data_IF_672546738569
#
_entry.id   IF_672546738569
#
_cell.length_a   1.000
_cell.length_b   1.000
_cell.length_c   1.000
_cell.angle_alpha   90.00
_cell.angle_beta   90.00
_cell.angle_gamma   90.00
#
_symmetry.space_group_name_H-M   'P 1'
#
loop_
_entity.id
_entity.type
_entity.pdbx_description
1 polymer ?
#
# COMPACT_ATOMS: atom_id res chain seq x y z
N UNK A 1 -3.07 15.47 -10.47
CA UNK A 1 -3.11 14.32 -10.42
C UNK A 1 -3.15 13.71 -9.06
N UNK A 2 -1.74 13.23 -8.59
CA UNK A 2 -1.91 12.06 -7.19
C UNK A 2 -3.13 13.11 -6.00
N UNK A 3 -2.87 14.57 -5.93
CA UNK A 3 -3.41 15.33 -4.68
C UNK A 3 -4.80 14.94 -5.13
N UNK A 4 -5.51 14.85 -6.40
CA UNK A 4 -6.22 14.59 -6.22
C UNK A 4 -7.04 13.25 -6.43
N UNK A 5 -6.24 12.40 -6.75
CA UNK A 5 -6.80 10.84 -6.08
C UNK A 5 -6.32 10.60 -5.02
N UNK A 6 -5.65 11.42 -4.17
CA UNK A 6 -5.76 11.39 -2.62
C UNK A 6 -7.06 12.46 -1.95
N UNK A 7 -7.21 13.20 -2.47
CA UNK A 7 -8.54 13.79 -1.76
C UNK A 7 -9.62 13.02 -2.24
N UNK A 8 -10.18 12.29 -3.22
CA UNK A 8 -11.41 11.37 -3.38
C UNK A 8 -11.19 10.54 -2.41
N UNK A 9 -10.41 9.98 -1.64
CA UNK A 9 -9.86 9.18 -0.56
C UNK A 9 -10.01 10.17 0.82
N UNK A 10 -10.69 11.00 0.96
CA UNK A 10 -9.90 11.81 2.40
C UNK A 10 -10.75 11.10 3.30
N UNK A 11 -12.25 10.39 3.28
CA UNK A 11 -13.22 10.26 3.98
C UNK A 11 -12.16 8.63 4.98
N UNK A 12 -11.31 8.20 4.49
CA UNK A 12 -10.21 6.86 4.73
C UNK A 12 -9.32 7.50 5.81
N UNK A 13 -8.57 8.65 5.50
CA UNK A 13 -7.70 9.43 6.47
C UNK A 13 -7.56 11.56 6.39
N UNK A 14 -8.56 11.30 7.05
CA UNK A 14 -8.96 13.23 6.93
C UNK A 14 -7.79 13.67 7.79
N UNK A 15 -6.73 13.05 9.20
CA UNK A 15 -6.31 13.39 9.85
C UNK A 15 -4.54 14.61 8.98
N UNK A 16 -4.18 13.36 8.17
CA UNK A 16 -3.15 14.04 7.59
C UNK A 16 -2.66 13.33 6.14
N UNK A 17 -2.00 13.47 5.34
CA UNK A 17 -1.67 13.47 4.69
C UNK A 17 -0.48 13.35 4.17
N UNK A 18 0.83 12.51 3.62
CA UNK A 18 2.25 12.29 2.82
C UNK A 18 2.17 12.05 1.24
N UNK A 19 3.00 12.25 0.54
CA UNK A 19 3.13 11.93 -0.91
C UNK A 19 4.56 11.74 -1.06
N UNK A 20 5.15 10.63 -1.93
CA UNK A 20 6.41 10.53 -2.48
C UNK A 20 6.35 10.76 -4.01
N UNK A 21 7.08 11.42 -4.54
CA UNK A 21 7.10 11.93 -6.26
C UNK A 21 8.49 12.32 -6.61
N UNK A 22 8.97 11.26 -7.41
CA UNK A 22 9.65 11.26 -8.79
C UNK A 22 9.68 11.26 -10.37
N UNK A 23 10.80 10.88 -10.89
CA UNK A 23 10.19 10.52 -12.63
C UNK A 23 9.34 9.41 -13.34
N UNK A 24 9.66 8.31 -11.87
CA UNK A 24 8.76 7.13 -12.53
C UNK A 24 7.62 6.38 -11.28
N UNK A 25 7.90 6.98 -10.20
CA UNK A 25 6.50 6.86 -9.04
C UNK A 25 6.47 7.89 -8.35
N UNK A 26 4.66 7.79 -7.84
CA UNK A 26 3.97 8.65 -7.59
C UNK A 26 3.23 7.72 -6.55
N UNK A 27 3.63 8.31 -5.26
CA UNK A 27 3.17 7.58 -4.07
C UNK A 27 2.34 8.76 -3.10
N UNK A 28 0.74 7.87 -2.44
CA UNK A 28 0.21 9.02 -1.74
C UNK A 28 -0.29 8.30 -0.23
N UNK A 29 -0.57 8.83 0.43
CA UNK A 29 -1.25 8.13 1.73
C UNK A 29 -2.14 9.71 2.21
N UNK A 30 -2.85 8.62 2.92
CA UNK A 30 -3.93 9.29 3.54
C UNK A 30 -4.08 8.62 5.03
N UNK A 31 -4.01 9.11 6.27
CA UNK A 31 -3.66 8.64 7.07
C UNK A 31 -5.43 8.91 8.60
N UNK A 32 -6.01 8.25 9.42
CA UNK A 32 -6.52 8.17 10.32
C UNK A 32 -5.96 7.87 11.41
N UNK A 33 -5.55 8.82 11.93
CA UNK A 33 -5.21 8.69 13.30
C UNK A 33 -5.61 7.79 14.52
N UNK A 34 -5.29 6.41 14.90
CA UNK A 34 -5.88 6.31 15.89
C UNK A 34 -5.10 5.92 17.30
N UNK A 35 -3.98 6.05 17.29
CA UNK A 35 -2.55 5.51 18.47
C UNK A 35 -1.63 6.19 17.50
N UNK A 36 -0.79 6.64 18.47
CA UNK A 36 0.71 7.36 18.01
C UNK A 36 1.04 8.36 16.89
N UNK A 37 0.39 9.37 17.32
CA UNK A 37 0.29 10.94 16.32
C UNK A 37 2.02 10.71 15.84
N UNK A 38 3.24 10.92 16.27
CA UNK A 38 4.18 11.03 16.11
C UNK A 38 5.65 9.87 15.06
N UNK A 39 4.98 8.56 14.92
CA UNK A 39 6.04 7.98 14.38
C UNK A 39 5.12 7.05 13.14
N UNK A 40 3.95 7.79 12.88
CA UNK A 40 3.24 6.96 11.81
C UNK A 40 3.21 7.90 10.25
N UNK A 41 4.33 8.53 10.06
CA UNK A 41 3.92 9.47 8.85
C UNK A 41 4.40 8.34 7.30
N UNK A 42 3.81 8.37 6.95
CA UNK A 42 3.87 7.66 5.49
C UNK A 42 3.63 8.66 3.99
N UNK A 43 4.41 8.30 2.94
CA UNK A 43 5.29 7.41 2.66
C UNK A 43 6.46 6.91 3.24
N UNK A 44 6.72 6.11 4.25
CA UNK A 44 7.89 5.60 4.56
C UNK A 44 9.35 5.30 4.20
N UNK A 45 10.28 5.68 4.76
CA UNK A 45 12.04 5.54 3.67
C UNK A 45 12.61 4.59 4.75
N UNK A 46 13.28 3.53 4.20
CA UNK A 46 14.91 3.05 5.01
C UNK A 46 15.52 3.97 5.05
N UNK A 47 16.74 3.74 6.25
CA UNK A 47 17.69 5.09 6.16
C UNK A 47 18.38 5.27 5.42
N UNK A 48 18.32 4.35 4.22
CA UNK A 48 19.44 5.61 3.12
C UNK A 48 18.15 5.89 1.23
N UNK A 49 17.42 6.12 1.80
CA UNK A 49 16.41 6.50 1.11
C UNK A 49 15.88 6.29 -0.31
N UNK A 50 16.42 4.59 -0.45
CA UNK A 50 16.01 4.08 -1.66
C UNK A 50 15.10 3.03 -1.68
N UNK A 51 14.13 2.57 -1.02
CA UNK A 51 13.30 2.25 -0.47
C UNK A 51 12.39 2.83 0.29
N UNK A 52 10.84 3.21 -0.26
CA UNK A 52 9.61 3.96 0.26
C UNK A 52 8.39 2.58 0.38
N UNK A 53 7.77 3.29 1.00
CA UNK A 53 6.51 2.18 1.23
C UNK A 53 5.51 3.05 1.85
N UNK A 54 4.21 2.70 1.24
CA UNK A 54 2.93 3.46 1.91
C UNK A 54 2.34 1.73 1.68
N UNK A 55 1.95 1.94 3.19
CA UNK A 55 0.94 0.58 3.78
C UNK A 55 -0.41 1.03 4.53
N UNK A 56 -1.41 0.02 4.52
CA UNK A 56 -3.01 0.32 5.49
C UNK A 56 -2.80 -1.21 5.27
N UNK A 57 -2.85 -1.42 6.98
CA UNK A 57 -3.17 -2.47 8.04
C UNK A 57 -2.38 -2.55 9.16
N UNK A 58 -1.82 -3.47 9.53
CA UNK A 58 -1.58 -3.96 10.89
C UNK A 58 -0.61 -5.18 10.52
N UNK A 59 0.22 -5.63 10.92
CA UNK A 59 1.23 -6.77 10.90
C UNK A 59 1.70 -7.52 12.48
N UNK A 60 0.47 -8.57 12.83
CA UNK A 60 0.45 -9.06 14.43
C UNK A 60 1.17 -9.33 14.79
N UNK A 61 2.47 -10.06 13.99
CA UNK A 61 3.53 -10.51 14.50
C UNK A 61 4.67 -9.92 14.35
N UNK A 62 4.49 -8.14 13.81
CA UNK A 62 5.62 -7.35 14.05
C UNK A 62 6.74 -7.39 15.26
N UNK A 63 6.38 -7.31 15.79
CA UNK A 63 7.45 -7.59 17.00
C UNK A 63 8.03 -8.76 17.29
N UNK A 64 8.13 -9.80 16.77
CA UNK A 64 8.83 -10.61 16.31
C UNK A 64 9.90 -11.16 15.25
N UNK A 65 8.77 -10.48 13.88
CA UNK A 65 9.97 -10.12 12.83
C UNK A 65 11.38 -8.69 13.01
N UNK A 66 10.40 -7.89 14.22
CA UNK A 66 11.67 -7.10 14.40
C UNK A 66 12.63 -7.47 14.92
N UNK A 67 12.28 -8.20 16.37
CA UNK A 67 13.61 -9.15 16.85
C UNK A 67 14.51 -9.66 16.02
N UNK A 68 14.10 -10.77 15.04
CA UNK A 68 14.87 -11.37 14.20
C UNK A 68 15.03 -10.67 13.50
N UNK A 69 15.03 -9.46 12.71
CA UNK A 69 15.82 -8.50 11.83
C UNK A 69 16.55 -7.50 12.56
N UNK A 70 16.94 -7.22 13.86
CA UNK A 70 17.72 -6.65 14.95
C UNK A 70 18.74 -7.69 15.15
N UNK A 71 18.72 -8.84 15.27
CA UNK A 71 19.64 -9.95 15.37
C UNK A 71 20.65 -10.34 13.93
N UNK A 72 19.73 -9.54 12.61
CA UNK A 72 20.34 -9.57 11.50
C UNK A 72 20.92 -8.09 11.43
N UNK A 73 21.20 -7.68 11.90
CA UNK A 73 21.61 -6.32 12.04
C UNK A 73 21.03 -5.14 11.30
N UNK A 74 19.55 -5.05 11.34
CA UNK A 74 19.17 -3.51 11.13
C UNK A 74 18.93 -3.10 12.00
N UNK A 75 18.55 -1.90 11.75
CA UNK A 75 18.56 -0.85 12.67
C UNK A 75 17.35 -0.13 12.63
N UNK A 76 16.68 0.13 13.56
CA UNK A 76 14.78 0.68 13.77
C UNK A 76 14.82 2.08 14.47
N UNK A 77 14.59 2.98 13.68
CA UNK A 77 14.10 4.39 13.94
C UNK A 77 12.93 4.62 14.79
N UNK A 78 11.96 3.33 14.68
CA UNK A 78 10.96 3.61 15.43
C UNK A 78 10.61 2.12 16.13
N UNK A 79 9.26 2.36 16.64
CA UNK A 79 8.58 0.87 16.67
C UNK A 79 6.96 0.12 15.85
N UNK A 80 7.31 1.19 14.56
CA UNK A 80 6.00 0.59 14.12
C UNK A 80 6.06 -0.37 13.60
N UNK A 81 4.85 -1.19 12.74
CA UNK A 81 4.97 -2.00 11.86
C UNK A 81 5.37 -1.99 10.19
N UNK A 82 5.00 -0.57 10.29
CA UNK A 82 5.42 -0.23 8.67
C UNK A 82 7.16 0.03 8.31
N UNK A 83 7.92 0.00 9.14
CA UNK A 83 9.49 0.10 9.48
C UNK A 83 9.43 -1.36 9.62
N UNK A 84 9.44 -2.03 10.14
CA UNK A 84 9.56 -3.95 9.82
C UNK A 84 9.33 -4.19 8.24
N UNK A 85 8.26 -3.79 7.84
CA UNK A 85 8.00 -4.54 6.38
C UNK A 85 9.13 -3.86 5.60
N UNK A 86 9.33 -2.73 6.29
CA UNK A 86 10.61 -1.83 4.75
C UNK A 86 12.29 -2.92 5.11
N UNK A 87 12.52 -3.09 6.37
CA UNK A 87 13.41 -3.70 6.53
C UNK A 87 13.33 -5.55 6.75
N UNK A 88 12.15 -6.08 6.10
CA UNK A 88 11.71 -7.12 5.88
C UNK A 88 12.30 -7.69 4.79
N UNK A 89 11.42 -6.51 3.44
CA UNK A 89 11.33 -6.23 2.38
C UNK A 89 13.28 -6.33 1.82
N UNK A 90 13.93 -5.66 2.53
CA UNK A 90 15.63 -5.34 2.51
C UNK A 90 16.13 -6.73 2.62
N UNK A 91 15.62 -7.41 3.65
CA UNK A 91 16.53 -8.96 4.38
C UNK A 91 15.82 -9.89 3.38
N UNK A 92 14.67 -10.40 3.13
CA UNK A 92 14.38 -11.36 2.48
C UNK A 92 13.46 -11.54 0.99
N UNK A 93 13.64 -9.85 0.70
CA UNK A 93 12.73 -9.34 -1.08
C UNK A 93 11.16 -9.76 -0.54
N UNK A 94 10.86 -10.32 -1.97
CA UNK A 94 9.80 -11.28 -1.97
C UNK A 94 8.98 -12.41 -0.99
N UNK A 95 10.04 -12.91 -0.45
CA UNK A 95 9.74 -14.01 0.28
C UNK A 95 9.34 -13.69 1.80
N UNK A 96 9.58 -11.99 1.72
CA UNK A 96 9.24 -11.96 3.39
C UNK A 96 7.45 -12.08 3.62
N UNK A 97 6.62 -12.36 2.48
CA UNK A 97 4.96 -12.69 2.31
C UNK A 97 5.29 -13.52 3.36
N UNK A 98 5.76 -14.86 2.89
CA UNK A 98 5.43 -16.14 4.07
C UNK A 98 5.78 -16.29 5.79
N UNK A 99 6.13 -15.06 5.49
CA UNK A 99 6.80 -14.84 7.14
C UNK A 99 5.61 -13.71 7.78
N UNK A 100 4.78 -12.93 6.68
CA UNK A 100 3.80 -12.03 7.43
C UNK A 100 2.70 -12.75 8.21
N UNK A 101 2.18 -12.10 9.07
CA UNK A 101 0.62 -12.80 9.79
C UNK A 101 -0.18 -11.16 10.29
N UNK A 102 -0.97 -10.81 9.80
CA UNK A 102 -1.81 -9.88 9.72
C UNK A 102 -2.86 -9.51 8.81
N UNK A 103 -3.48 -8.56 8.72
CA UNK A 103 -4.19 -8.05 7.60
C UNK A 103 -3.54 -6.76 7.05
N UNK A 104 -3.75 -6.85 5.66
CA UNK A 104 -2.65 -5.80 5.20
C UNK A 104 -2.63 -5.52 3.22
N UNK A 105 -2.39 -4.25 3.50
CA UNK A 105 -2.22 -3.89 1.59
C UNK A 105 -1.59 -3.06 1.40
N UNK A 106 0.02 -2.99 0.65
CA UNK A 106 1.38 -2.53 0.83
C UNK A 106 1.83 -2.07 -0.37
N UNK A 107 2.67 -1.06 -0.99
CA UNK A 107 3.26 -1.24 -2.25
C UNK A 107 4.63 0.08 -1.33
N UNK A 108 5.49 -0.96 -2.04
CA UNK A 108 6.79 -0.97 -2.02
C UNK A 108 7.83 -0.36 -3.48
N UNK A 109 8.33 0.79 -3.34
CA UNK A 109 9.30 1.25 -4.57
C UNK A 109 10.36 1.39 -4.52
N UNK A 110 11.11 0.58 -4.92
CA UNK A 110 12.79 0.31 -4.84
C UNK A 110 13.50 0.88 -5.72
N UNK A 111 14.02 1.91 -5.45
CA UNK A 111 14.29 2.68 -6.89
C UNK A 111 15.08 2.51 -7.58
N UNK A 112 16.67 1.55 -6.62
CA UNK A 112 17.95 0.90 -7.25
C UNK A 112 17.25 0.01 -8.27
N UNK A 113 16.22 -0.98 -7.90
CA UNK A 113 16.01 -2.08 -9.06
C UNK A 113 14.57 -1.32 -9.98
N UNK A 114 14.37 -0.15 -9.22
CA UNK A 114 13.20 0.38 -10.37
C UNK A 114 12.09 -0.48 -10.33
N UNK A 115 11.88 -1.16 -9.12
CA UNK A 115 10.99 -1.90 -9.24
C UNK A 115 9.53 -1.50 -8.18
N UNK A 116 8.35 -1.80 -8.68
CA UNK A 116 7.05 -1.56 -7.45
C UNK A 116 6.90 -3.05 -7.11
N UNK A 117 6.62 -3.64 -6.13
CA UNK A 117 6.35 -4.87 -5.11
C UNK A 117 5.06 -4.04 -4.42
N UNK A 118 4.08 -4.79 -4.81
CA UNK A 118 2.68 -4.64 -4.19
C UNK A 118 2.15 -5.87 -3.76
N UNK A 119 1.55 -6.09 -2.52
CA UNK A 119 0.66 -7.46 -1.93
C UNK A 119 -0.50 -6.85 -0.94
N UNK A 120 -1.40 -8.16 -0.74
CA UNK A 120 -2.51 -7.80 -0.24
C UNK A 120 -2.65 -9.42 0.71
N UNK A 121 -3.25 -9.12 1.79
CA UNK A 121 -3.31 -10.17 2.79
C UNK A 121 -3.95 -11.15 1.98
N UNK A 122 -4.36 -12.51 2.96
CA UNK A 122 -4.73 -13.61 1.85
C UNK A 122 -6.12 -13.74 1.95
N UNK A 123 -6.49 -12.99 2.52
CA UNK A 123 -8.43 -12.79 2.99
C UNK A 123 -8.95 -11.49 1.79
N UNK A 124 -7.73 -10.52 1.69
CA UNK A 124 -8.35 -9.57 1.11
C UNK A 124 -9.04 -8.45 2.14
N UNK A 125 -8.51 -8.31 3.62
CA UNK A 125 -9.34 -7.62 4.49
C UNK A 125 -9.09 -6.45 4.11
N UNK A 126 -7.97 -5.97 4.19
CA UNK A 126 -7.69 -4.75 3.31
C UNK A 126 -7.68 -4.28 1.89
N UNK A 127 -8.13 -3.86 1.30
CA UNK A 127 -8.56 -3.16 -0.04
C UNK A 127 -7.12 -3.01 -0.89
N UNK A 128 -7.45 -3.16 -1.72
CA UNK A 128 -6.04 -3.16 -2.49
C UNK A 128 -6.35 -3.36 -4.13
N UNK A 129 -6.85 -1.78 -5.07
CA UNK A 129 -7.47 -1.91 -6.08
C UNK A 129 -5.79 -1.51 -7.30
N UNK A 130 -5.50 -2.10 -8.39
CA UNK A 130 -4.52 -1.50 -9.27
C UNK A 130 -5.59 -2.13 -10.59
N UNK A 131 -4.87 -1.33 -11.87
CA UNK A 131 -4.61 -1.42 -13.57
C UNK A 131 -3.52 0.18 -13.87
N UNK A 132 -3.86 -0.68 -15.40
CA UNK A 132 -3.10 -0.20 -16.23
C UNK A 132 -4.10 1.22 -16.84
N UNK A 133 -3.75 2.26 -16.85
CA UNK A 133 -4.15 3.38 -18.08
C UNK A 133 -3.31 4.22 -19.03
N UNK A 134 -3.25 3.64 -19.85
CA UNK A 134 -2.54 4.26 -20.86
C UNK A 134 -1.06 4.46 -20.27
N UNK A 135 -0.53 3.33 -20.37
CA UNK A 135 0.51 2.43 -19.84
C UNK A 135 0.90 3.08 -18.48
N UNK A 136 0.29 3.53 -17.69
CA UNK A 136 0.38 3.89 -16.32
C UNK A 136 -0.34 2.80 -15.20
N UNK A 137 0.18 2.35 -14.80
CA UNK A 137 0.08 1.63 -13.64
C UNK A 137 -0.78 2.37 -12.71
N UNK A 138 -2.00 2.22 -12.35
CA UNK A 138 -2.80 3.26 -10.97
C UNK A 138 -2.97 1.51 -9.91
N UNK A 139 -2.64 2.00 -8.41
CA UNK A 139 -3.32 1.55 -7.62
C UNK A 139 -3.68 2.18 -6.28
N UNK A 140 -5.02 1.66 -5.63
CA UNK A 140 -5.39 2.37 -4.33
C UNK A 140 -6.10 1.53 -3.51
N UNK A 141 -6.69 2.29 -2.65
CA UNK A 141 -7.25 1.43 -1.43
C UNK A 141 -8.97 1.16 -2.10
N UNK A 142 -9.20 1.90 -2.95
CA UNK A 142 -10.90 2.25 -3.41
C UNK A 142 -10.44 3.00 -5.03
N UNK A 143 -11.37 2.24 -5.77
CA UNK A 143 -11.36 2.32 -7.34
C UNK A 143 -11.40 4.00 -7.64
N UNK A 144 -12.40 4.86 -6.93
CA UNK A 144 -12.84 6.15 -6.83
C UNK A 144 -11.89 6.69 -6.82
N UNK A 145 -10.58 7.37 -6.50
CA UNK A 145 -9.45 7.59 -6.42
C UNK A 145 -8.72 7.59 -7.81
N UNK A 146 -9.12 6.65 -8.85
CA UNK A 146 -8.44 6.19 -10.26
C UNK A 146 -9.57 7.36 -10.83
N UNK A 147 -10.68 8.07 -10.71
CA UNK A 147 -11.61 9.09 -11.72
C UNK A 147 -10.96 10.00 -11.38
N UNK A 148 -9.65 10.65 -10.92
CA UNK A 148 -9.01 11.95 -10.64
C UNK A 148 -7.94 11.75 -11.79
N UNK A 149 -7.48 10.34 -12.71
CA UNK A 149 -6.59 9.85 -13.41
C UNK A 149 -7.51 10.30 -14.97
N UNK A 150 -7.19 11.07 -15.76
CA UNK A 150 -7.36 11.67 -17.29
C UNK A 150 -7.97 10.73 -18.06
N UNK A 151 -6.84 9.56 -17.82
CA UNK A 151 -7.42 8.52 -18.54
C UNK A 151 -7.83 7.17 -18.50
N UNK A 152 -8.46 7.22 -16.78
CA UNK A 152 -9.40 6.70 -16.38
C UNK A 152 -10.72 6.83 -17.26
N UNK A 153 -11.43 5.73 -17.86
CA UNK A 153 -12.37 5.59 -18.60
C UNK A 153 -13.69 4.73 -17.30
N UNK A 154 -14.60 5.85 -16.87
CA UNK A 154 -15.43 5.42 -16.61
C UNK A 154 -16.75 4.32 -16.95
N UNK A 155 -16.20 2.89 -17.20
CA UNK A 155 -17.19 2.32 -17.34
C UNK A 155 -17.48 0.88 -16.65
N UNK A 156 -19.26 0.46 -16.66
CA UNK A 156 -19.12 -0.12 -15.69
C UNK A 156 -19.00 -1.88 -16.77
N UNK A 157 -19.02 -3.17 -16.42
CA UNK A 157 -18.78 -4.32 -16.53
C UNK A 157 -19.83 -4.64 -16.57
N UNK A 158 -20.87 -5.06 -17.83
CA UNK A 158 -22.09 -5.25 -17.62
C UNK A 158 -22.12 -6.81 -17.22
N UNK A 159 -21.66 -7.54 -17.41
CA UNK A 159 -21.50 -9.25 -17.12
C UNK A 159 -21.14 -8.97 -15.49
N UNK A 160 -20.38 -8.45 -15.26
CA UNK A 160 -19.81 -8.29 -13.55
C UNK A 160 -21.47 -7.93 -12.83
N UNK A 161 -21.97 -7.00 -13.39
CA UNK A 161 -23.04 -6.35 -12.52
C UNK A 161 -24.27 -7.60 -12.84
N UNK A 162 -24.28 -8.00 -13.69
CA UNK A 162 -25.29 -8.73 -13.89
C UNK A 162 -24.99 -9.94 -13.22
N UNK A 163 -24.13 -10.72 -13.15
CA UNK A 163 -23.62 -11.92 -11.64
C UNK A 163 -23.59 -11.35 -10.08
N UNK A 164 -23.35 -9.95 -10.06
CA UNK A 164 -23.46 -9.35 -8.79
C UNK A 164 -24.86 -9.13 -8.49
N UNK A 165 -26.32 -8.84 -9.26
CA UNK A 165 -27.10 -9.08 -9.09
C UNK A 165 -27.66 -9.83 -8.98
N UNK A 166 -27.17 -10.91 -9.68
CA UNK A 166 -28.20 -12.68 -8.99
C UNK A 166 -27.36 -13.01 -7.63
N UNK A 167 -26.40 -12.87 -7.58
CA UNK A 167 -25.25 -13.88 -6.62
C UNK A 167 -24.90 -12.84 -5.17
N UNK A 168 -24.53 -11.34 -5.20
CA UNK A 168 -24.68 -10.37 -4.55
C UNK A 168 -22.99 -10.21 -3.98
N UNK A 169 -22.27 -11.17 -5.32
CA UNK A 169 -20.69 -11.02 -5.41
C UNK A 169 -20.08 -11.50 -7.07
N UNK A 170 -19.29 -11.34 -6.85
CA UNK A 170 -18.42 -11.22 -8.34
C UNK A 170 -18.31 -12.83 -8.53
N UNK A 171 -18.51 -13.78 -9.48
CA UNK A 171 -17.81 -15.00 -9.83
C UNK A 171 -16.81 -14.65 -10.49
N UNK A 172 -16.19 -13.74 -11.56
CA UNK A 172 -15.46 -13.22 -12.52
C UNK A 172 -14.00 -13.46 -11.75
N UNK A 173 -12.99 -13.94 -12.10
CA UNK A 173 -11.45 -13.85 -11.65
C UNK A 173 -10.99 -12.16 -12.06
#
# INVERSE_FOLDING_TARGET
VLTDMMNKIIHRGPDSAGQYIDDKAYMGFRRLSIIDLDNGSQPMFNENKKIVITFNGEIYNYQDLRKDLIEKGHIFANNSDTEVLIHAYEEYGEDMLSKLRGMFAFAIYDMKNKKLFAARDFFGIKPFYYGVFNNHLLFGSEIKSFLAFPDFKKEVNTVALENYLTFQYSVLD
#
